data_IF_619654873336
#
_entry.id   IF_619654873336
#
_cell.length_a   1.000
_cell.length_b   1.000
_cell.length_c   1.000
_cell.angle_alpha   90.00
_cell.angle_beta   90.00
_cell.angle_gamma   90.00
#
_symmetry.space_group_name_H-M   'P 1'
#
loop_
_entity.id
_entity.type
_entity.pdbx_description
1 polymer ?
#
# COMPACT_ATOMS: atom_id res chain seq x y z
N UNK A 1 3.93 34.00 -14.55
CA UNK A 1 3.57 34.48 -13.36
C UNK A 1 3.28 33.66 -12.21
N UNK A 2 4.33 33.43 -11.57
CA UNK A 2 4.68 32.85 -9.75
C UNK A 2 3.48 33.23 -9.51
N UNK A 3 2.42 32.95 -9.15
CA UNK A 3 1.90 32.97 -8.01
C UNK A 3 2.22 32.67 -6.83
N UNK A 4 2.45 33.44 -5.94
CA UNK A 4 3.12 33.29 -4.49
C UNK A 4 1.63 32.30 -3.63
N UNK A 5 1.88 31.32 -3.32
CA UNK A 5 1.12 30.70 -2.58
C UNK A 5 -0.26 31.39 -1.19
N UNK A 6 -1.39 31.53 -1.79
CA UNK A 6 -2.15 32.28 -0.68
C UNK A 6 -2.00 31.23 0.24
N UNK A 7 -1.68 32.10 1.50
CA UNK A 7 -1.16 31.54 2.80
C UNK A 7 -2.34 30.60 3.10
N UNK A 8 -3.45 30.61 3.31
CA UNK A 8 -4.59 30.14 3.57
C UNK A 8 -4.65 28.93 3.16
N UNK A 9 -4.20 28.22 1.52
CA UNK A 9 -4.74 27.20 1.32
C UNK A 9 -4.67 26.36 1.99
N UNK A 10 -4.98 25.10 2.38
CA UNK A 10 -5.10 23.85 2.77
C UNK A 10 -3.78 23.13 1.70
N UNK A 11 -3.13 21.88 3.06
CA UNK A 11 -2.29 21.36 2.42
C UNK A 11 -2.48 19.86 2.73
N UNK A 12 -3.68 19.42 1.34
CA UNK A 12 -4.33 18.04 1.59
C UNK A 12 -3.04 16.77 1.66
N UNK A 13 -3.40 15.86 2.68
CA UNK A 13 -2.32 14.70 2.48
C UNK A 13 -3.09 13.47 2.72
N UNK A 14 -1.77 12.47 2.15
CA UNK A 14 -2.51 11.25 2.33
C UNK A 14 -1.58 9.86 2.69
N UNK A 15 -1.42 9.16 3.69
CA UNK A 15 -0.41 8.12 3.56
C UNK A 15 -0.98 7.04 3.44
N UNK A 16 -0.28 6.30 2.51
CA UNK A 16 -0.11 5.03 1.80
C UNK A 16 0.80 4.32 2.50
N UNK A 17 0.40 3.28 3.29
CA UNK A 17 0.82 1.58 4.06
C UNK A 17 0.42 0.60 3.22
N UNK A 18 2.00 0.45 2.63
CA UNK A 18 1.57 -0.77 1.82
C UNK A 18 2.43 -2.44 2.65
N UNK A 19 2.03 -3.28 2.30
CA UNK A 19 2.55 -4.74 2.51
C UNK A 19 2.72 -5.58 4.07
N UNK A 20 1.70 -4.52 4.85
CA UNK A 20 1.30 -5.32 6.40
C UNK A 20 0.55 -6.11 6.40
N UNK A 21 0.84 -7.00 7.11
CA UNK A 21 1.76 -7.19 7.99
C UNK A 21 3.29 -7.60 8.01
N UNK A 22 3.77 -7.92 6.66
CA UNK A 22 4.81 -8.66 5.96
C UNK A 22 5.59 -8.52 5.64
N UNK A 23 7.02 -8.61 5.48
CA UNK A 23 8.34 -8.49 4.88
C UNK A 23 8.22 -9.09 3.43
N UNK A 24 7.41 -8.50 2.59
CA UNK A 24 6.76 -9.04 1.09
C UNK A 24 8.24 -9.26 0.88
N UNK A 25 9.23 -8.56 0.58
CA UNK A 25 10.52 -8.27 -0.45
C UNK A 25 11.03 -9.84 0.14
N UNK A 26 11.38 -10.37 1.80
CA UNK A 26 12.07 -11.43 2.01
C UNK A 26 11.55 -12.53 1.42
N UNK A 27 9.62 -12.66 2.01
CA UNK A 27 9.10 -13.59 1.54
C UNK A 27 9.27 -14.32 0.11
N UNK A 28 8.85 -12.90 -0.84
CA UNK A 28 9.13 -12.85 -2.07
C UNK A 28 10.08 -13.88 -2.66
N UNK A 29 10.89 -13.50 -1.89
CA UNK A 29 12.54 -13.66 -2.66
C UNK A 29 12.98 -15.56 -1.98
N UNK A 30 12.66 -15.51 -0.96
CA UNK A 30 13.02 -17.12 -0.17
C UNK A 30 11.90 -18.44 -1.20
N UNK A 31 10.36 -17.35 -1.43
CA UNK A 31 9.70 -18.68 -2.23
C UNK A 31 9.47 -18.47 -3.77
N UNK A 32 10.71 -17.19 -4.60
CA UNK A 32 10.97 -17.59 -5.61
C UNK A 32 12.50 -18.19 -5.61
N UNK A 33 13.07 -17.92 -4.76
CA UNK A 33 14.64 -19.01 -4.65
C UNK A 33 13.99 -20.81 -4.45
N UNK A 34 12.92 -20.91 -3.59
CA UNK A 34 12.53 -21.99 -3.12
C UNK A 34 11.68 -22.88 -4.29
N UNK A 35 11.27 -21.96 -5.61
CA UNK A 35 10.42 -22.24 -6.56
C UNK A 35 12.13 -22.70 -7.99
N UNK A 36 12.41 -22.03 -7.93
CA UNK A 36 13.66 -22.12 -8.63
C UNK A 36 13.61 -21.06 -10.10
N UNK A 37 13.19 -19.81 -9.25
CA UNK A 37 13.06 -18.15 -10.45
C UNK A 37 14.37 -17.42 -9.88
N UNK A 38 14.84 -17.20 -10.93
CA UNK A 38 16.35 -16.51 -10.75
C UNK A 38 15.99 -14.85 -9.67
N UNK A 39 16.56 -14.79 -8.51
CA UNK A 39 16.47 -13.57 -7.70
C UNK A 39 17.63 -12.71 -8.30
N UNK A 40 17.77 -11.95 -9.02
CA UNK A 40 19.20 -10.88 -9.18
C UNK A 40 18.78 -9.85 -8.19
N UNK A 41 19.99 -9.79 -7.99
CA UNK A 41 20.19 -8.16 -6.74
C UNK A 41 20.23 -7.01 -7.76
N UNK A 42 18.77 -6.34 -7.87
CA UNK A 42 19.29 -5.05 -9.32
C UNK A 42 18.63 -4.11 -8.53
N UNK A 43 18.76 -3.78 -7.10
CA UNK A 43 18.37 -2.74 -6.14
C UNK A 43 19.45 -2.87 -4.98
N UNK A 44 19.25 -1.88 -4.22
CA UNK A 44 19.66 -1.69 -2.93
C UNK A 44 18.84 -2.60 -1.94
N UNK A 45 17.45 -2.46 -1.86
CA UNK A 45 16.52 -3.41 -0.95
C UNK A 45 16.75 -4.91 -1.35
N UNK A 46 17.58 -5.04 -2.30
CA UNK A 46 17.53 -6.84 -3.14
C UNK A 46 18.85 -7.30 -2.42
N UNK A 47 19.94 -6.21 -2.05
CA UNK A 47 21.32 -7.11 -1.95
C UNK A 47 21.44 -7.14 0.25
N UNK A 48 21.87 -8.48 0.12
CA UNK A 48 21.23 -8.88 1.53
C UNK A 48 20.12 -9.39 1.78
N UNK A 49 18.98 -9.51 1.32
CA UNK A 49 17.94 -10.01 1.60
C UNK A 49 18.02 -11.05 2.90
N UNK A 50 18.61 -11.65 2.59
CA UNK A 50 18.44 -13.16 3.43
C UNK A 50 18.70 -12.48 5.06
N UNK A 51 19.52 -11.12 5.07
CA UNK A 51 19.43 -10.76 6.81
C UNK A 51 18.04 -10.40 6.84
N UNK A 52 17.25 -9.90 6.11
CA UNK A 52 15.81 -9.55 6.89
C UNK A 52 15.08 -11.00 6.97
N UNK A 53 15.95 -12.41 7.32
CA UNK A 53 15.15 -13.33 7.58
C UNK A 53 14.39 -13.82 9.36
N UNK A 54 14.64 -12.71 9.77
CA UNK A 54 14.91 -12.62 11.28
C UNK A 54 13.19 -11.62 11.76
N UNK A 55 12.96 -10.88 10.65
CA UNK A 55 11.97 -9.80 10.67
C UNK A 55 10.99 -10.29 9.85
N UNK A 56 10.31 -11.21 9.76
CA UNK A 56 9.31 -11.74 8.48
C UNK A 56 8.35 -10.54 8.55
N UNK A 57 7.62 -10.32 9.94
CA UNK A 57 6.67 -9.66 9.86
C UNK A 57 7.12 -8.19 11.27
N UNK A 58 6.50 -6.93 10.82
CA UNK A 58 6.09 -6.00 11.65
C UNK A 58 5.96 -6.61 13.13
N UNK A 59 7.00 -6.37 14.28
CA UNK A 59 6.47 -6.52 15.53
C UNK A 59 5.43 -5.41 16.20
N UNK A 60 4.97 -6.68 17.15
CA UNK A 60 3.52 -5.41 17.95
C UNK A 60 4.46 -4.75 18.51
N UNK A 61 4.99 -5.03 19.28
CA UNK A 61 5.88 -2.98 19.77
C UNK A 61 6.12 -1.49 18.39
N UNK A 62 6.62 -1.97 17.42
CA UNK A 62 6.67 -1.33 16.13
C UNK A 62 4.59 -0.84 15.95
N UNK A 63 4.13 -1.86 16.18
CA UNK A 63 2.88 -1.62 15.34
C UNK A 63 2.08 -0.91 16.88
N UNK A 64 2.54 -0.75 17.58
CA UNK A 64 2.13 0.04 18.90
C UNK A 64 2.13 1.34 18.85
N UNK A 65 3.87 1.65 18.35
CA UNK A 65 4.35 2.98 18.30
C UNK A 65 3.87 3.70 16.96
N UNK A 66 3.92 3.04 15.99
CA UNK A 66 3.16 3.48 14.83
C UNK A 66 1.48 3.95 14.62
N UNK A 67 0.69 3.02 15.56
CA UNK A 67 -0.82 3.17 16.26
C UNK A 67 -0.95 4.44 17.08
N UNK A 68 0.31 4.69 17.80
CA UNK A 68 0.52 6.05 18.65
C UNK A 68 0.46 7.22 18.06
N UNK A 69 1.64 7.11 16.16
CA UNK A 69 2.38 8.28 15.94
C UNK A 69 0.62 8.38 15.30
N UNK A 70 -0.06 7.28 14.60
CA UNK A 70 -1.19 7.81 13.68
C UNK A 70 -2.48 8.48 14.39
N UNK A 71 -2.09 8.07 15.43
CA UNK A 71 -3.51 8.99 16.54
C UNK A 71 -2.94 10.85 17.17
N UNK A 72 -1.54 11.00 17.48
CA UNK A 72 -0.55 11.76 17.63
C UNK A 72 -1.01 13.17 16.34
N UNK A 73 -0.43 12.66 15.12
CA UNK A 73 -0.21 13.66 14.37
C UNK A 73 -1.50 13.32 13.05
N UNK A 74 -2.95 12.45 13.89
CA UNK A 74 -3.93 12.33 13.12
C UNK A 74 -3.86 12.48 12.10
N UNK A 75 -3.08 11.24 11.33
CA UNK A 75 -2.80 10.38 10.03
C UNK A 75 -3.74 9.66 9.28
N UNK A 76 -4.19 10.51 8.09
CA UNK A 76 -5.77 9.39 7.65
C UNK A 76 -4.26 9.26 6.08
N UNK A 77 -5.22 7.75 5.55
CA UNK A 77 -4.97 7.99 4.07
C UNK A 77 -5.30 6.43 3.93
N UNK A 78 -4.71 5.63 3.13
CA UNK A 78 -4.44 4.21 2.71
C UNK A 78 -3.69 3.48 3.13
N UNK A 79 -4.08 2.04 4.04
CA UNK A 79 -3.68 1.03 4.92
C UNK A 79 -3.57 -0.24 4.60
N UNK A 80 -2.12 -1.51 3.90
CA UNK A 80 -2.54 -2.58 3.43
C UNK A 80 -2.90 -3.06 4.40
N UNK A 81 -4.02 -4.31 4.45
CA UNK A 81 -4.02 -5.71 5.30
C UNK A 81 -3.80 -6.99 4.15
N UNK A 82 -3.06 -7.81 4.09
CA UNK A 82 -2.83 -9.01 3.58
C UNK A 82 -3.21 -9.74 3.91
N UNK A 83 -4.61 -10.60 3.52
CA UNK A 83 -5.54 -11.57 3.63
C UNK A 83 -4.79 -12.95 3.89
N UNK A 84 -3.83 -13.14 3.20
CA UNK A 84 -3.01 -14.53 3.27
C UNK A 84 -1.10 -14.18 3.33
N UNK A 85 -0.75 -12.88 4.31
CA UNK A 85 0.66 -12.71 4.43
C UNK A 85 1.41 -13.82 3.85
N UNK A 86 2.15 -13.70 2.52
CA UNK A 86 3.09 -14.49 1.75
C UNK A 86 2.44 -15.86 1.84
N UNK A 87 1.67 -16.02 1.69
CA UNK A 87 0.91 -17.47 1.55
C UNK A 87 0.98 -18.17 2.83
N UNK A 88 1.70 -17.77 3.89
CA UNK A 88 1.99 -18.52 4.99
C UNK A 88 1.06 -18.84 5.93
N UNK A 89 -0.58 -18.67 5.44
CA UNK A 89 -1.64 -18.75 6.16
C UNK A 89 -2.56 -17.79 5.60
N UNK A 90 -3.73 -17.57 6.81
CA UNK A 90 -4.92 -17.10 6.73
C UNK A 90 -4.96 -15.84 7.80
N UNK A 91 -4.95 -14.56 7.79
CA UNK A 91 -5.10 -13.66 8.95
C UNK A 91 -6.33 -14.45 9.64
N UNK A 92 -7.27 -14.59 9.34
CA UNK A 92 -8.60 -14.75 9.63
C UNK A 92 -8.33 -16.34 10.63
N UNK A 93 -7.17 -17.03 10.45
CA UNK A 93 -7.41 -18.66 10.73
C UNK A 93 -5.93 -18.95 11.61
N UNK A 94 -4.80 -18.82 11.11
CA UNK A 94 -3.46 -19.18 11.42
C UNK A 94 -2.52 -18.64 10.15
N UNK A 95 -1.32 -17.94 10.79
CA UNK A 95 0.05 -17.57 9.71
C UNK A 95 0.84 -17.74 10.22
N UNK A 96 1.70 -18.65 9.54
CA UNK A 96 2.78 -19.39 10.04
C UNK A 96 3.78 -18.33 9.99
N UNK A 97 4.54 -18.36 11.73
CA UNK A 97 5.86 -17.60 11.94
C UNK A 97 5.11 -16.67 12.42
N UNK A 98 4.14 -16.43 12.74
CA UNK A 98 3.07 -14.93 13.36
C UNK A 98 2.69 -15.56 14.40
N UNK A 99 2.79 -15.74 16.14
CA UNK A 99 1.92 -16.07 17.23
C UNK A 99 0.42 -15.32 17.02
N UNK A 100 -0.61 -16.54 17.53
CA UNK A 100 -1.78 -16.24 17.40
C UNK A 100 -2.23 -15.02 18.48
N UNK A 101 -1.35 -15.08 19.24
CA UNK A 101 -2.07 -14.33 20.60
C UNK A 101 -1.18 -12.44 20.06
N UNK A 102 -0.13 -12.64 19.44
CA UNK A 102 0.39 -11.27 18.88
C UNK A 102 -0.46 -10.94 17.44
N UNK A 103 -0.90 -12.25 16.54
CA UNK A 103 -1.76 -11.52 15.52
C UNK A 103 -2.94 -10.95 16.13
N UNK A 104 -3.83 -11.51 17.37
CA UNK A 104 -4.64 -10.80 17.62
C UNK A 104 -4.79 -9.17 18.15
N UNK A 105 -3.94 -9.15 18.64
CA UNK A 105 -3.25 -7.93 19.89
C UNK A 105 -3.22 -7.06 18.39
N UNK A 106 -2.30 -7.50 17.09
CA UNK A 106 -1.87 -6.26 15.99
C UNK A 106 -3.35 -5.86 15.69
N UNK A 107 -4.55 -7.06 15.13
CA UNK A 107 -5.48 -6.72 14.41
C UNK A 107 -6.34 -5.81 15.39
N UNK A 108 -6.24 -5.91 16.61
CA UNK A 108 -6.83 -5.19 17.58
C UNK A 108 -6.61 -3.80 17.75
N UNK A 109 -5.14 -3.94 17.17
CA UNK A 109 -5.13 -1.93 16.80
C UNK A 109 -5.12 -1.32 16.01
N UNK A 110 -5.10 -2.55 14.93
CA UNK A 110 -5.46 -1.88 13.62
C UNK A 110 -7.18 -1.40 13.13
N UNK A 111 -7.54 -2.60 14.12
CA UNK A 111 -9.29 -2.22 14.21
C UNK A 111 -9.85 -1.17 14.90
N UNK A 112 -8.87 -0.87 16.26
CA UNK A 112 -9.13 0.43 17.12
C UNK A 112 -8.70 1.64 16.73
N UNK A 113 -6.82 1.38 16.21
CA UNK A 113 -6.73 2.85 15.85
C UNK A 113 -6.53 2.97 14.29
N UNK A 114 -6.49 2.33 13.69
CA UNK A 114 -6.25 2.46 12.27
C UNK A 114 -7.18 2.18 11.11
N UNK A 115 -7.88 1.74 11.20
CA UNK A 115 -9.41 1.63 10.04
C UNK A 115 -10.28 2.62 10.72
N UNK A 116 -10.53 3.27 11.90
CA UNK A 116 -11.41 4.48 11.11
C UNK A 116 -10.64 5.56 10.68
N UNK A 117 -9.61 5.79 10.26
CA UNK A 117 -8.52 6.86 10.10
C UNK A 117 -8.20 6.38 8.87
N UNK A 118 -8.13 5.29 8.28
CA UNK A 118 -7.95 4.72 6.82
C UNK A 118 -8.92 3.89 5.86
N UNK A 119 -8.56 4.34 4.82
CA UNK A 119 -8.94 3.20 4.02
C UNK A 119 -8.15 2.16 3.56
N UNK A 120 -8.78 0.71 4.14
CA UNK A 120 -8.44 -0.63 4.29
C UNK A 120 -8.40 -0.91 3.08
N UNK A 121 -6.79 -1.61 2.51
CA UNK A 121 -6.57 -2.13 1.00
C UNK A 121 -7.08 -3.57 1.33
N UNK A 122 -7.27 -3.98 0.30
CA UNK A 122 -6.79 -5.42 0.22
C UNK A 122 -5.38 -5.39 -1.22
N UNK A 123 -5.00 -5.81 -0.36
CA UNK A 123 -3.17 -6.02 -0.99
C UNK A 123 -2.69 -7.07 -1.98
N UNK A 124 -4.25 -7.62 -2.81
CA UNK A 124 -4.68 -9.08 -3.00
C UNK A 124 -4.54 -10.14 -2.52
N UNK A 125 -3.75 -11.31 -1.68
CA UNK A 125 -3.79 -11.74 -1.12
C UNK A 125 -2.66 -11.99 -0.24
N UNK A 126 -1.45 -12.76 -1.21
CA UNK A 126 -0.20 -12.95 -0.95
C UNK A 126 1.21 -11.71 -0.41
N UNK A 127 1.09 -10.97 -1.25
CA UNK A 127 2.01 -9.87 -1.93
C UNK A 127 3.45 -10.85 -2.21
N UNK A 128 3.24 -12.06 -2.72
CA UNK A 128 4.81 -12.97 -3.02
C UNK A 128 4.38 -13.63 -4.46
N UNK A 129 4.06 -15.12 -3.87
CA UNK A 129 3.48 -16.12 -5.04
C UNK A 129 2.23 -15.89 -5.31
N UNK A 130 1.46 -16.27 -6.19
CA UNK A 130 -0.07 -16.45 -6.19
C UNK A 130 -0.93 -17.34 -5.76
N UNK A 131 -1.90 -17.52 -4.73
CA UNK A 131 -2.39 -18.40 -4.04
C UNK A 131 -3.67 -19.23 -4.99
N UNK A 132 -3.87 -20.42 -4.95
CA UNK A 132 -4.79 -21.47 -5.90
C UNK A 132 -5.55 -21.26 -4.25
N UNK A 133 -6.93 -20.57 -4.49
CA UNK A 133 -7.91 -20.22 -3.88
C UNK A 133 -8.76 -21.62 -2.74
N UNK A 134 -8.72 -22.72 -3.83
CA UNK A 134 -9.49 -23.56 -3.67
C UNK A 134 -8.47 -25.02 -2.37
N UNK A 135 -6.69 -25.17 -2.45
CA UNK A 135 -6.34 -25.34 -2.29
C UNK A 135 -5.36 -25.26 -1.21
N UNK A 136 -4.97 -23.63 -1.54
CA UNK A 136 -4.46 -22.86 -0.43
C UNK A 136 -2.45 -23.14 -0.73
N UNK A 137 -2.55 -23.38 -2.05
CA UNK A 137 -0.85 -23.87 -2.27
C UNK A 137 -0.57 -22.77 -3.39
N UNK A 138 0.43 -22.63 -2.91
CA UNK A 138 1.16 -21.78 -3.79
C UNK A 138 1.45 -21.89 -5.36
N UNK A 139 1.15 -21.34 -6.29
CA UNK A 139 1.50 -21.52 -7.84
C UNK A 139 2.40 -21.07 -7.97
N UNK A 140 2.89 -21.19 -9.45
CA UNK A 140 4.34 -20.73 -9.93
C UNK A 140 4.23 -19.28 -10.51
N UNK A 141 3.35 -18.19 -10.10
CA UNK A 141 3.17 -17.11 -11.00
C UNK A 141 3.42 -16.31 -9.32
N UNK A 142 3.90 -15.04 -9.65
CA UNK A 142 3.96 -13.98 -8.61
C UNK A 142 2.51 -13.47 -8.81
N UNK A 143 2.11 -13.25 -7.68
CA UNK A 143 0.36 -12.90 -7.24
C UNK A 143 0.32 -11.87 -8.27
N UNK A 144 1.06 -10.50 -8.43
CA UNK A 144 1.45 -9.51 -9.50
C UNK A 144 0.76 -9.98 -11.09
N UNK A 145 1.74 -11.31 -11.05
CA UNK A 145 1.51 -11.27 -12.42
C UNK A 145 0.53 -12.45 -12.86
N UNK A 146 0.00 -13.01 -11.68
CA UNK A 146 -1.13 -13.63 -11.75
C UNK A 146 -2.85 -12.95 -11.92
N UNK A 147 -2.42 -11.69 -11.42
CA UNK A 147 -4.11 -11.23 -11.58
C UNK A 147 -3.92 -10.33 -12.39
N UNK A 148 -2.83 -9.91 -13.20
CA UNK A 148 -2.76 -9.32 -14.45
C UNK A 148 -2.88 -9.98 -15.31
N UNK A 149 -2.56 -11.61 -15.48
CA UNK A 149 -2.96 -12.64 -16.15
C UNK A 149 -4.71 -12.65 -16.49
N UNK A 150 -5.54 -13.09 -15.34
CA UNK A 150 -6.73 -12.79 -14.92
C UNK A 150 -7.02 -11.30 -15.39
N UNK A 151 -6.79 -10.45 -15.02
CA UNK A 151 -7.29 -9.27 -15.72
C UNK A 151 -7.37 -9.62 -17.14
N UNK A 152 -6.02 -9.76 -18.08
CA UNK A 152 -6.11 -9.72 -19.37
C UNK A 152 -7.79 -10.56 -19.50
N UNK A 153 -7.97 -10.46 -21.33
CA UNK A 153 -9.41 -10.92 -21.90
C UNK A 153 -9.04 -12.50 -22.43
N UNK A 154 -9.49 -13.34 -21.60
CA UNK A 154 -9.76 -14.73 -21.78
C UNK A 154 -10.40 -15.32 -21.26
N UNK A 155 -10.75 -16.58 -21.45
CA UNK A 155 -12.02 -17.73 -21.30
C UNK A 155 -12.03 -17.59 -19.81
N UNK A 156 -12.84 -17.32 -18.93
CA UNK A 156 -13.77 -17.21 -17.61
C UNK A 156 -12.59 -16.61 -16.81
N UNK A 157 -11.31 -15.92 -17.03
CA UNK A 157 -10.92 -14.62 -16.28
C UNK A 157 -11.20 -14.10 -15.63
N UNK A 158 -12.30 -13.14 -15.89
CA UNK A 158 -12.78 -12.28 -14.94
C UNK A 158 -13.52 -13.06 -13.91
N UNK A 159 -14.08 -13.97 -14.24
CA UNK A 159 -14.91 -14.83 -12.95
C UNK A 159 -13.97 -15.71 -11.97
N UNK A 160 -12.68 -15.99 -12.46
CA UNK A 160 -11.45 -16.48 -11.76
C UNK A 160 -10.80 -15.05 -10.66
N UNK A 161 -10.66 -13.63 -11.47
CA UNK A 161 -10.60 -12.77 -11.30
C UNK A 161 -11.59 -12.19 -9.59
N UNK A 162 -12.81 -12.41 -10.10
CA UNK A 162 -14.15 -12.08 -9.25
C UNK A 162 -13.77 -12.99 -8.20
N UNK A 163 -13.23 -14.43 -8.29
CA UNK A 163 -13.55 -15.40 -6.98
C UNK A 163 -12.11 -15.09 -5.93
N UNK A 164 -11.12 -14.66 -7.07
CA UNK A 164 -9.69 -14.38 -6.44
C UNK A 164 -9.94 -13.08 -5.48
N UNK A 165 -10.41 -12.22 -5.80
CA UNK A 165 -10.43 -10.72 -4.90
C UNK A 165 -11.73 -11.19 -4.04
N UNK A 166 -12.94 -11.72 -4.41
CA UNK A 166 -13.66 -11.92 -3.47
C UNK A 166 -13.12 -13.42 -2.13
N UNK A 167 -12.30 -14.04 -2.37
CA UNK A 167 -11.88 -14.73 -1.06
C UNK A 167 -10.93 -13.55 -0.24
N UNK A 168 -10.04 -12.84 -1.09
CA UNK A 168 -9.29 -12.21 0.24
C UNK A 168 -10.66 -10.71 0.81
N UNK A 169 -11.41 -10.53 0.76
CA UNK A 169 -12.49 -9.72 0.60
C UNK A 169 -13.38 -10.28 1.78
N UNK A 170 -13.78 -11.60 1.57
CA UNK A 170 -14.60 -13.06 2.80
C UNK A 170 -13.54 -12.65 3.92
N UNK A 171 -11.78 -13.10 3.84
CA UNK A 171 -10.88 -12.94 4.96
C UNK A 171 -10.81 -11.90 5.59
N UNK A 172 -10.80 -10.55 4.94
CA UNK A 172 -11.31 -9.37 5.42
C UNK A 172 -12.41 -8.73 6.35
N UNK A 173 -13.45 -9.20 5.67
CA UNK A 173 -14.56 -9.30 6.53
C UNK A 173 -14.97 -9.72 7.49
N UNK A 174 -14.17 -10.93 7.65
CA UNK A 174 -14.68 -12.11 8.94
C UNK A 174 -13.92 -10.99 10.11
N UNK A 175 -12.98 -10.67 9.84
CA UNK A 175 -12.05 -9.67 10.36
C UNK A 175 -12.48 -8.73 11.11
N UNK A 176 -13.49 -8.23 10.50
CA UNK A 176 -14.62 -7.26 10.89
C UNK A 176 -14.36 -5.94 10.28
N UNK A 177 -13.28 -6.36 9.37
CA UNK A 177 -12.84 -5.18 7.98
C UNK A 177 -13.30 -4.86 6.77
N UNK A 178 -13.70 -3.73 6.50
CA UNK A 178 -14.10 -3.42 5.23
C UNK A 178 -13.35 -2.41 4.41
N UNK A 179 -12.68 -3.20 3.36
CA UNK A 179 -11.81 -2.89 2.05
C UNK A 179 -12.50 -2.28 1.26
N UNK A 180 -11.37 -0.89 1.42
CA UNK A 180 -11.90 0.22 -0.01
C UNK A 180 -10.92 0.53 -1.20
N UNK A 181 -10.13 -0.26 -0.92
CA UNK A 181 -9.01 -0.17 -2.32
C UNK A 181 -8.44 -1.73 -2.62
N UNK A 182 -8.01 -1.49 -3.61
CA UNK A 182 -7.26 -3.14 -3.98
C UNK A 182 -5.73 -2.53 -4.31
N UNK A 183 -4.85 -3.12 -3.84
CA UNK A 183 -3.55 -3.04 -4.20
C UNK A 183 -2.65 -4.27 -4.84
N UNK A 184 -2.20 -3.67 -6.15
CA UNK A 184 -1.25 -4.70 -6.65
C UNK A 184 -0.12 -4.33 -6.60
N UNK A 185 0.57 -5.23 -5.82
CA UNK A 185 2.13 -5.32 -5.80
C UNK A 185 3.38 -4.99 -7.70
N UNK A 186 4.14 -4.32 -7.45
CA UNK A 186 4.65 -4.03 -8.41
C UNK A 186 5.81 -5.40 -8.83
N UNK A 187 5.49 -6.30 -8.68
CA UNK A 187 6.15 -7.50 -9.02
C UNK A 187 6.49 -7.88 -10.56
N UNK A 188 7.70 -8.37 -10.60
CA UNK A 188 8.41 -8.97 -12.35
C UNK A 188 7.14 -9.68 -12.27
N UNK A 189 6.48 -10.27 -13.41
CA UNK A 189 6.48 -11.54 -14.18
C UNK A 189 7.63 -12.49 -14.22
N UNK A 190 7.87 -13.26 -13.17
CA UNK A 190 9.24 -14.20 -13.52
C UNK A 190 8.53 -15.51 -14.25
N UNK A 191 7.43 -15.94 -14.36
CA UNK A 191 6.87 -16.88 -15.40
C UNK A 191 6.54 -16.70 -16.97
N UNK A 192 6.35 -15.12 -16.90
CA UNK A 192 6.26 -14.51 -18.39
C UNK A 192 4.74 -14.78 -18.68
N UNK A 193 3.47 -15.25 -17.89
CA UNK A 193 2.50 -15.97 -17.60
C UNK A 193 1.95 -14.61 -18.78
N UNK A 194 1.78 -12.87 -18.38
CA UNK A 194 1.52 -11.77 -18.72
C UNK A 194 1.67 -11.61 -19.95
N UNK A 195 2.87 -12.25 -20.54
CA UNK A 195 3.53 -11.09 -21.83
C UNK A 195 4.34 -9.38 -21.73
N UNK A 196 4.30 -9.48 -20.31
CA UNK A 196 4.89 -8.55 -20.22
C UNK A 196 3.71 -7.29 -20.22
N UNK A 197 2.48 -7.68 -20.04
CA UNK A 197 0.95 -6.90 -20.26
C UNK A 197 0.44 -7.18 -18.44
N UNK A 198 1.22 -5.71 -17.55
CA UNK A 198 1.14 -6.07 -16.27
C UNK A 198 0.19 -5.00 -15.58
N UNK A 199 -0.75 -4.91 -14.84
CA UNK A 199 -1.18 -4.27 -14.42
C UNK A 199 -0.94 -2.71 -14.05
N UNK A 200 0.50 -2.75 -13.32
CA UNK A 200 1.28 -1.97 -12.72
C UNK A 200 1.94 -1.10 -13.78
N UNK A 201 1.69 -1.83 -15.07
CA UNK A 201 2.36 -0.50 -15.75
C UNK A 201 0.81 -0.13 -17.22
N UNK A 202 -0.43 -0.43 -15.60
CA UNK A 202 -1.27 0.38 -16.41
C UNK A 202 -2.11 -0.57 -17.62
N UNK A 203 -1.86 -1.67 -17.71
CA UNK A 203 -2.38 -2.63 -18.77
C UNK A 203 -3.42 -3.51 -17.99
N UNK A 204 -5.02 -3.54 -18.38
CA UNK A 204 -6.27 -3.94 -18.04
C UNK A 204 -6.66 -3.63 -17.07
N UNK A 205 -6.09 -2.35 -16.16
CA UNK A 205 -6.89 -1.57 -15.47
C UNK A 205 -8.28 -1.62 -15.23
N UNK A 206 -9.20 -1.32 -16.42
CA UNK A 206 -10.47 -1.19 -16.66
C UNK A 206 -11.44 -2.55 -16.80
N UNK A 207 -10.80 -3.92 -16.49
CA UNK A 207 -11.15 -5.23 -16.27
C UNK A 207 -11.09 -5.48 -14.93
N UNK A 208 -10.03 -4.57 -14.53
CA UNK A 208 -10.32 -4.99 -12.89
C UNK A 208 -10.51 -3.92 -12.16
N UNK A 209 -11.02 -2.54 -12.53
CA UNK A 209 -12.36 -1.89 -12.02
C UNK A 209 -13.32 -2.63 -12.16
N UNK A 210 -13.78 -3.84 -12.63
CA UNK A 210 -14.82 -4.46 -12.96
C UNK A 210 -15.40 -5.48 -12.48
N UNK A 211 -14.16 -5.84 -12.04
CA UNK A 211 -14.49 -6.88 -10.73
C UNK A 211 -14.01 -6.49 -9.25
N UNK A 212 -13.96 -5.17 -9.47
CA UNK A 212 -13.71 -4.67 -8.37
C UNK A 212 -15.33 -3.82 -8.03
N UNK A 213 -15.99 -3.49 -8.78
CA UNK A 213 -17.78 -3.27 -8.92
C UNK A 213 -18.71 -4.36 -8.39
N UNK A 214 -17.94 -5.66 -8.94
CA UNK A 214 -18.80 -6.59 -8.31
C UNK A 214 -18.28 -6.93 -6.73
N UNK A 215 -17.12 -6.22 -6.11
CA UNK A 215 -17.06 -7.08 -5.00
C UNK A 215 -17.92 -5.25 -4.14
N UNK A 216 -17.87 -4.61 -4.77
CA UNK A 216 -18.40 -3.17 -4.18
C UNK A 216 -19.80 -3.30 -4.14
N UNK A 217 -20.12 -4.29 -4.90
CA UNK A 217 -22.09 -4.48 -4.78
C UNK A 217 -21.94 -5.43 -3.91
N UNK A 218 -20.84 -6.44 -2.84
CA UNK A 218 -21.09 -7.55 -2.00
C UNK A 218 -20.98 -7.49 -0.90
N UNK A 219 -19.79 -6.44 -0.76
CA UNK A 219 -18.94 -6.25 0.22
C UNK A 219 -19.28 -4.66 0.98
N UNK A 220 -19.36 -3.77 -0.20
CA UNK A 220 -19.41 -2.33 0.72
C UNK A 220 -20.76 -1.60 -0.37
N UNK A 221 -21.60 -1.97 -0.16
CA UNK A 221 -22.86 -1.75 -1.24
C UNK A 221 -23.42 -0.51 -0.22
N UNK A 222 -23.52 0.88 -1.94
CA UNK A 222 -23.60 2.02 -1.64
C UNK A 222 -22.90 3.20 -1.65
N UNK A 223 -20.81 2.49 -1.89
CA UNK A 223 -20.25 3.21 -2.02
C UNK A 223 -20.02 3.82 -3.20
N UNK A 224 -19.86 5.33 -3.42
CA UNK A 224 -19.74 5.96 -4.58
C UNK A 224 -18.11 5.80 -5.33
N UNK A 225 -17.66 5.13 -4.67
CA UNK A 225 -16.27 4.85 -5.38
C UNK A 225 -15.28 4.14 -4.19
N UNK A 226 -14.60 3.57 -4.91
CA UNK A 226 -13.50 2.36 -4.58
C UNK A 226 -12.23 2.98 -5.53
N UNK A 227 -11.18 2.24 -4.55
CA UNK A 227 -9.84 2.48 -5.19
C UNK A 227 -9.10 1.34 -5.55
N UNK A 228 -7.77 1.96 -6.42
CA UNK A 228 -6.66 0.53 -7.07
C UNK A 228 -5.56 1.31 -6.53
N UNK A 229 -4.72 1.08 -6.07
CA UNK A 229 -3.57 0.69 -5.61
C UNK A 229 -2.64 0.52 -6.50
N UNK A 230 -2.04 0.17 -7.84
CA UNK A 230 -1.70 -0.30 -8.91
C UNK A 230 -0.13 0.33 -8.65
N UNK A 231 0.46 1.15 -8.02
CA UNK A 231 2.16 1.28 -7.95
C UNK A 231 2.36 1.89 -9.58
N UNK A 232 1.27 2.31 -9.86
CA UNK A 232 1.25 2.24 -11.81
C UNK A 232 2.37 3.25 -11.98
N UNK A 233 3.50 3.31 -12.77
CA UNK A 233 4.60 4.03 -13.52
C UNK A 233 4.19 4.56 -14.56
N UNK A 234 2.99 5.44 -14.49
CA UNK A 234 2.46 5.88 -15.46
C UNK A 234 3.40 7.52 -15.95
N UNK A 235 3.53 7.31 -17.11
CA UNK A 235 4.26 8.55 -17.71
C UNK A 235 3.61 10.22 -17.65
N UNK A 236 2.42 9.76 -17.03
CA UNK A 236 1.68 10.97 -16.21
C UNK A 236 2.63 11.55 -14.80
N UNK A 237 2.82 12.74 -15.03
CA UNK A 237 3.40 13.08 -13.27
C UNK A 237 2.86 13.42 -12.64
N UNK A 238 2.96 12.61 -11.83
CA UNK A 238 2.77 12.26 -10.08
C UNK A 238 2.20 13.57 -9.48
N UNK A 239 0.76 13.35 -9.49
CA UNK A 239 0.09 14.87 -9.05
C UNK A 239 -0.42 14.53 -7.37
N UNK A 240 -0.17 13.53 -6.45
CA UNK A 240 -0.87 12.79 -5.85
C UNK A 240 -2.55 12.81 -5.60
N UNK A 241 -3.15 13.16 -6.52
CA UNK A 241 -4.38 12.90 -6.67
C UNK A 241 -4.97 11.61 -7.05
N UNK A 242 -6.28 10.84 -6.92
CA UNK A 242 -6.79 9.82 -7.39
C UNK A 242 -6.93 10.00 -9.09
N UNK A 243 -6.53 9.30 -9.56
CA UNK A 243 -6.97 9.03 -11.30
C UNK A 243 -8.23 8.17 -11.59
N UNK A 244 -9.26 8.76 -12.25
CA UNK A 244 -10.22 7.63 -12.61
C UNK A 244 -9.70 6.97 -13.97
N UNK A 245 -10.40 5.48 -13.00
CA UNK A 245 -10.22 4.54 -14.06
C UNK A 245 -10.88 4.22 -14.79
N UNK A 246 -12.62 4.31 -14.36
CA UNK A 246 -13.60 4.07 -15.32
C UNK A 246 -14.69 4.51 -14.03
N UNK A 247 -15.89 5.00 -14.65
CA UNK A 247 -17.12 5.63 -14.37
C UNK A 247 -18.17 4.64 -14.50
N UNK A 248 -19.25 4.61 -13.90
CA UNK A 248 -20.26 3.65 -14.10
C UNK A 248 -21.71 4.19 -14.26
N UNK A 249 -22.62 3.89 -14.88
CA UNK A 249 -24.31 4.50 -15.10
C UNK A 249 -24.50 5.23 -13.68
N UNK A 250 -24.42 4.52 -12.87
CA UNK A 250 -25.02 4.91 -11.10
C UNK A 250 -23.90 5.09 -10.55
N UNK A 251 -23.09 6.49 -11.13
CA UNK A 251 -22.45 7.27 -10.71
C UNK A 251 -21.89 6.23 -9.56
N UNK A 252 -21.55 5.28 -9.78
CA UNK A 252 -20.15 4.34 -8.49
C UNK A 252 -18.46 5.19 -9.84
N UNK A 253 -17.64 4.75 -9.30
CA UNK A 253 -16.21 5.35 -9.85
C UNK A 253 -15.23 4.62 -8.97
N UNK A 254 -14.35 3.66 -10.12
CA UNK A 254 -13.06 3.56 -9.42
C UNK A 254 -11.68 4.51 -9.94
N UNK A 255 -11.05 4.82 -9.06
CA UNK A 255 -10.00 5.80 -9.50
C UNK A 255 -8.21 4.97 -8.78
N UNK A 256 -7.59 4.73 -9.71
CA UNK A 256 -5.89 4.54 -9.64
C UNK A 256 -5.50 5.41 -8.72
N UNK A 257 -4.77 5.11 -7.46
CA UNK A 257 -4.29 6.07 -6.18
C UNK A 257 -2.54 6.69 -6.74
N UNK A 258 -2.59 7.78 -6.97
CA UNK A 258 -1.30 8.28 -7.25
C UNK A 258 -0.45 8.98 -6.34
N UNK A 259 0.87 8.24 -5.80
CA UNK A 259 1.77 9.17 -4.88
C UNK A 259 2.49 9.76 -5.62
N UNK A 260 2.83 11.26 -5.00
CA UNK A 260 3.41 12.34 -5.28
C UNK A 260 4.95 12.54 -4.74
N UNK A 261 4.99 11.68 -3.58
CA UNK A 261 6.21 11.16 -2.95
C UNK A 261 6.78 10.07 -3.53
N UNK A 262 7.86 9.91 -3.87
CA UNK A 262 8.51 7.90 -3.99
C UNK A 262 8.74 7.75 -3.12
N UNK A 263 9.11 6.38 -2.45
CA UNK A 263 9.19 5.81 -0.99
C UNK A 263 10.91 6.29 -0.70
N UNK A 264 10.90 6.91 0.06
CA UNK A 264 11.86 7.29 0.79
C UNK A 264 12.98 6.77 1.72
N UNK A 265 12.39 5.65 2.32
CA UNK A 265 12.93 4.83 3.40
C UNK A 265 13.62 3.63 3.26
N UNK A 266 13.28 3.30 1.67
CA UNK A 266 14.65 2.33 0.97
C UNK A 266 15.89 1.93 1.88
N UNK A 267 16.71 3.29 1.48
CA UNK A 267 17.72 3.51 2.51
C UNK A 267 18.01 2.79 4.04
N UNK A 268 17.01 2.23 4.35
CA UNK A 268 17.31 2.35 5.64
C UNK A 268 16.33 0.96 6.11
N UNK A 269 16.26 -0.15 4.84
CA UNK A 269 16.01 -0.87 4.86
C UNK A 269 16.17 -2.17 5.74
N UNK A 270 17.31 -1.73 5.97
CA UNK A 270 18.18 -3.02 6.83
C UNK A 270 18.65 -2.63 8.58
N UNK A 271 17.59 -1.17 9.03
CA UNK A 271 17.92 -0.75 10.05
C UNK A 271 18.96 -0.11 10.24
N UNK A 272 19.88 0.14 9.44
CA UNK A 272 21.32 1.10 9.51
C UNK A 272 20.69 2.33 8.51
N UNK A 273 21.68 3.38 9.31
CA UNK A 273 21.38 4.90 9.21
C UNK A 273 21.22 5.53 10.65
N UNK A 274 20.76 6.69 10.21
CA UNK A 274 20.82 8.09 10.96
C UNK A 274 19.74 8.60 10.84
N UNK A 275 18.65 9.19 11.94
CA UNK A 275 17.47 9.25 12.05
C UNK A 275 17.15 11.11 11.52
N UNK A 276 17.83 12.04 12.05
CA UNK A 276 18.11 12.97 11.73
C UNK A 276 18.33 13.12 10.42
N UNK A 277 19.33 12.76 9.77
CA UNK A 277 20.12 12.63 8.75
C UNK A 277 19.11 12.23 7.35
N UNK A 278 18.67 11.66 7.62
CA UNK A 278 17.61 10.65 6.58
C UNK A 278 16.00 11.25 6.71
N UNK A 279 15.97 11.89 8.24
CA UNK A 279 14.62 12.45 8.10
C UNK A 279 14.84 14.21 7.41
N UNK A 280 15.95 14.52 7.30
CA UNK A 280 16.49 16.26 7.00
C UNK A 280 16.40 16.06 5.10
N UNK A 281 16.12 14.59 4.56
CA UNK A 281 15.77 14.16 3.34
C UNK A 281 14.53 14.61 2.53
N UNK A 282 13.44 14.46 3.62
CA UNK A 282 12.25 14.56 3.67
C UNK A 282 11.59 15.55 4.00
N UNK A 283 12.60 16.59 5.55
CA UNK A 283 12.21 17.83 5.64
C UNK A 283 12.86 18.25 6.26
N UNK A 284 13.85 18.78 5.87
CA UNK A 284 14.89 19.99 6.64
C UNK A 284 15.05 20.32 7.76
N UNK A 285 15.82 20.27 9.23
CA UNK A 285 15.85 20.78 10.23
C UNK A 285 15.14 22.34 10.39
N UNK A 286 15.43 23.36 9.42
CA UNK A 286 15.06 24.63 8.99
C UNK A 286 14.17 24.37 8.36
N UNK A 287 12.81 23.29 8.30
CA UNK A 287 11.64 23.31 7.51
C UNK A 287 11.61 24.25 6.34
N UNK A 288 12.58 24.31 5.78
CA UNK A 288 12.49 24.82 4.36
C UNK A 288 12.78 24.55 3.28
N UNK A 289 12.83 22.98 3.10
CA UNK A 289 13.26 22.29 2.10
C UNK A 289 13.14 21.10 2.52
N UNK A 290 13.50 19.64 1.39
CA UNK A 290 13.31 18.38 1.33
C UNK A 290 11.80 17.97 0.90
N UNK A 291 11.79 16.77 0.29
CA UNK A 291 11.09 16.06 -0.80
C UNK A 291 9.06 16.24 -0.71
N UNK A 292 9.15 16.33 0.94
CA UNK A 292 8.05 16.63 1.35
C UNK A 292 7.30 17.49 1.05
N UNK A 293 8.33 19.27 1.80
CA UNK A 293 8.19 20.36 1.27
C UNK A 293 7.79 21.09 0.04
N UNK A 294 8.48 20.38 -1.05
CA UNK A 294 8.67 20.45 -2.65
C UNK A 294 6.90 19.99 -3.14
N UNK A 295 6.92 18.31 -2.52
CA UNK A 295 5.08 18.57 -2.46
C UNK A 295 4.17 19.37 -2.17
N UNK A 296 4.54 19.36 -1.07
CA UNK A 296 3.16 20.54 -0.45
C UNK A 296 3.57 21.06 -1.12
N UNK A 297 4.49 22.25 -1.25
CA UNK A 297 4.34 23.51 -1.97
C UNK A 297 3.81 23.46 -3.65
N UNK A 298 4.32 22.16 -4.52
CA UNK A 298 3.38 22.20 -5.48
C UNK A 298 1.65 22.44 -5.65
N UNK A 299 1.52 22.36 -4.93
CA UNK A 299 0.03 22.84 -5.26
C UNK A 299 -0.73 21.26 -5.01
N UNK A 300 -0.11 20.34 -5.40
CA UNK A 300 -0.65 18.87 -5.51
C UNK A 300 -0.57 18.44 -3.65
N UNK A 301 -1.60 17.25 -4.28
CA UNK A 301 -1.65 16.28 -3.01
C UNK A 301 -0.48 16.32 -2.41
N UNK A 302 -0.25 15.89 -0.82
CA UNK A 302 1.07 15.17 -0.83
C UNK A 302 0.57 14.02 -0.16
N UNK A 303 1.04 13.13 -1.11
CA UNK A 303 0.69 11.38 -0.90
C UNK A 303 1.83 10.90 -0.94
N UNK A 304 2.15 10.13 0.23
CA UNK A 304 3.36 9.50 0.56
C UNK A 304 3.28 8.15 0.79
N UNK A 305 4.28 7.18 0.31
CA UNK A 305 4.35 5.62 0.32
C UNK A 305 5.39 5.24 1.42
N UNK A 306 4.99 4.48 1.94
CA UNK A 306 5.88 3.53 2.90
C UNK A 306 5.06 2.34 2.87
N UNK A 307 6.24 1.47 2.67
CA UNK A 307 6.09 -0.18 3.11
C UNK A 307 6.48 -0.09 4.73
N UNK A 308 5.21 -0.96 5.03
CA UNK A 308 5.68 -1.73 6.29
C UNK A 308 7.34 -2.07 6.90
N UNK A 309 7.63 -2.70 5.62
CA UNK A 309 8.96 -3.23 6.00
C UNK A 309 10.11 -2.32 6.23
N UNK A 310 9.73 -1.14 5.17
CA UNK A 310 11.13 -0.10 5.00
C UNK A 310 10.23 0.96 6.75
N UNK A 311 9.58 1.13 6.86
CA UNK A 311 8.73 1.34 8.55
C UNK A 311 9.92 0.44 9.65
N UNK A 312 9.49 -0.17 9.61
CA UNK A 312 9.81 -1.58 10.42
C UNK A 312 11.26 -1.26 11.00
N UNK A 313 12.16 -1.34 9.38
CA UNK A 313 13.35 -1.50 9.29
C UNK A 313 14.07 -2.76 9.63
N UNK A 314 13.80 -4.33 9.53
CA UNK A 314 14.38 -4.87 10.56
C UNK A 314 13.94 -4.94 11.66
N UNK A 315 12.92 -4.36 12.12
CA UNK A 315 11.80 -4.29 13.25
C UNK A 315 13.07 -3.72 14.35
N UNK A 316 14.43 -2.86 14.34
CA UNK A 316 14.44 -1.67 14.48
C UNK A 316 13.41 -0.21 14.69
N UNK A 317 12.72 -0.19 14.06
CA UNK A 317 12.10 1.00 13.90
C UNK A 317 12.69 1.99 13.49
N UNK A 318 13.74 2.15 12.70
CA UNK A 318 14.57 3.49 12.46
C UNK A 318 13.74 4.24 11.27
N UNK A 319 13.02 3.49 10.54
CA UNK A 319 12.54 3.84 9.38
C UNK A 319 11.19 4.75 9.67
N UNK A 320 10.34 4.37 10.64
CA UNK A 320 9.55 4.72 11.62
C UNK A 320 9.74 5.75 12.32
N UNK A 321 10.83 6.26 13.00
CA UNK A 321 11.56 7.40 13.48
C UNK A 321 12.00 8.13 12.67
N UNK A 322 12.05 8.18 11.65
CA UNK A 322 12.51 8.89 10.05
C UNK A 322 11.10 9.63 10.07
N UNK A 323 10.36 8.49 9.69
CA UNK A 323 8.88 9.12 9.74
C UNK A 323 8.29 10.35 10.46
N UNK A 324 8.42 10.13 11.34
CA UNK A 324 7.64 10.53 12.96
C UNK A 324 8.07 12.02 12.79
N UNK A 325 9.53 12.10 12.69
CA UNK A 325 10.34 13.38 12.84
C UNK A 325 10.39 14.05 11.54
N UNK A 326 9.92 13.40 10.50
CA UNK A 326 9.38 14.25 9.26
C UNK A 326 8.32 14.88 9.15
N UNK A 327 7.00 13.97 9.81
CA UNK A 327 6.16 14.10 10.22
C UNK A 327 5.87 15.75 11.05
N UNK A 328 6.60 15.48 12.02
CA UNK A 328 6.35 16.12 13.06
C UNK A 328 6.67 17.99 12.97
N UNK A 329 8.09 17.90 11.51
CA UNK A 329 8.36 19.09 11.28
C UNK A 329 7.09 19.64 10.07
N UNK A 330 6.90 18.49 9.34
CA UNK A 330 5.76 19.38 8.45
C UNK A 330 4.61 19.84 9.06
N UNK A 331 4.12 19.27 10.59
CA UNK A 331 3.46 19.79 11.60
C UNK A 331 3.88 20.95 11.95
N UNK A 332 4.76 21.05 12.90
CA UNK A 332 5.78 22.18 12.75
C UNK A 332 5.14 23.50 11.73
N UNK A 333 5.84 23.34 10.41
CA UNK A 333 5.66 24.52 9.49
C UNK A 333 3.91 24.69 8.94
N UNK A 334 3.52 23.96 8.53
CA UNK A 334 2.05 24.03 8.26
C UNK A 334 1.11 24.10 9.58
N UNK A 335 1.09 23.68 10.42
CA UNK A 335 0.22 23.62 11.59
C UNK A 335 -1.19 23.21 11.48
N UNK A 336 -2.18 23.97 11.53
CA UNK A 336 -3.95 23.99 10.94
C UNK A 336 -3.76 23.10 8.83
N UNK A 337 -2.62 24.15 8.34
CA UNK A 337 -2.75 24.16 7.02
C UNK A 337 -2.98 22.58 6.82
N UNK A 338 -2.10 21.71 7.15
CA UNK A 338 -1.61 20.37 6.74
C UNK A 338 -3.02 19.63 7.37
N UNK A 339 -3.49 18.88 6.10
CA UNK A 339 -4.90 18.44 6.79
C UNK A 339 -5.07 16.77 5.67
N UNK A 340 -4.89 15.32 7.05
CA UNK A 340 -4.64 14.20 6.54
C UNK A 340 -6.16 13.74 5.85
N UNK A 341 -6.06 13.09 5.18
CA UNK A 341 -7.58 12.58 4.13
C UNK A 341 -7.49 11.58 3.60
N UNK A 342 -8.06 10.45 3.78
CA UNK A 342 -8.61 9.34 3.23
C UNK A 342 -8.38 9.41 1.93
N UNK A 343 -8.32 8.38 0.96
CA UNK A 343 -8.55 8.56 -0.53
C UNK A 343 -10.39 8.89 -1.17
N UNK A 344 -10.62 8.37 0.20
CA UNK A 344 -12.39 8.37 0.14
C UNK A 344 -12.55 9.48 -0.22
N UNK A 345 -12.11 10.35 1.38
CA UNK A 345 -12.30 12.20 1.16
C UNK A 345 -11.59 12.91 0.19
N UNK A 346 -10.86 12.52 -0.11
CA UNK A 346 -10.03 13.50 -1.64
C UNK A 346 -11.64 13.18 -2.65
N UNK A 347 -11.71 12.04 -2.94
CA UNK A 347 -12.34 12.01 -4.40
C UNK A 347 -13.80 12.60 -3.81
N UNK A 348 -14.42 12.75 -2.62
CA UNK A 348 -16.15 13.41 -2.19
C UNK A 348 -15.10 14.95 -2.48
N UNK A 349 -14.12 15.22 -1.97
CA UNK A 349 -13.96 16.78 -2.51
C UNK A 349 -13.62 17.16 -3.77
N UNK A 350 -13.72 16.50 -4.73
CA UNK A 350 -13.09 16.38 -6.20
C UNK A 350 -11.69 16.73 -6.19
N UNK A 351 -10.94 15.80 -5.42
CA UNK A 351 -9.53 16.32 -5.49
C UNK A 351 -9.04 15.53 -6.53
N UNK A 352 -9.69 14.92 -7.43
CA UNK A 352 -9.55 14.07 -8.52
C UNK A 352 -9.01 14.31 -10.26
N UNK A 353 -7.78 13.11 -10.80
CA UNK A 353 -7.83 13.70 -12.00
C UNK A 353 -8.83 13.01 -12.64
N UNK A 354 -9.84 13.36 -13.97
CA UNK A 354 -10.42 13.16 -14.72
C UNK A 354 -10.18 12.08 -15.42
#
# INVERSE_FOLDING_TARGET
MTTTPRTDTPIEACLTVDDFPVNGTYIRRAQCEAMGFPMPQICDWSHGWPRQADARFMSLPLVHRFTNLVEELNLRGKFTLLPCPGGLGRLDQSVRGLPDTERTAILDLIRKRVAPRFDLSLEVLTHAMALDTRTGALLPHTESAWVSHLAAPGPDHHEQLCAYLRFGWHILANLGFTARCVTIGGMPDVSGITGNQMLHQGHHLDRLADAIRVMRSEFVPGADCLFIFAATLDTRPPNGRPCRVKQYPDAFAVYDLQQAVEESLLGVFHGEGDIETEAAKLVTPDLSGGTMIEAAESGKVLSFLVHAQTLASRNTGMGLGIFQLACTRLRERYGKRLVWRTPTELAQRGLVNT
#
